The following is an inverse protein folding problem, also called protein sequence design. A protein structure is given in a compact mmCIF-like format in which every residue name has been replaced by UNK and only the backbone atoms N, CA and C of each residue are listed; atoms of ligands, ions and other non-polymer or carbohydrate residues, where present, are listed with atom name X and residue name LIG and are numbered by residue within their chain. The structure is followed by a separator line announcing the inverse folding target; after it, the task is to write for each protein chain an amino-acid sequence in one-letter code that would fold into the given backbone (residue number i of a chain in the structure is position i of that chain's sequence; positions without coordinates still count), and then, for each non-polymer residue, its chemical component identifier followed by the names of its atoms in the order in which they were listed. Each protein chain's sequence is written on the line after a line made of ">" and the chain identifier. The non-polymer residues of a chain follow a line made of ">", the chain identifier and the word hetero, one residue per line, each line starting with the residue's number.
data_IF_864392510570
#
_entry.id   IF_864392510570
#
_cell.length_a   1.000
_cell.length_b   1.000
_cell.length_c   1.000
_cell.angle_alpha   90.00
_cell.angle_beta   90.00
_cell.angle_gamma   90.00
#
_symmetry.space_group_name_H-M   'P 1'
#
loop_
_entity.id
_entity.type
_entity.pdbx_description
1 polymer ?
#
# COMPACT_ATOMS: atom_id res chain seq x y z
N UNK A 1 -38.09 48.48 -51.34
CA UNK A 1 -38.25 49.64 -50.18
C UNK A 1 -38.84 48.42 -49.17
N UNK A 2 -39.04 47.08 -49.22
CA UNK A 2 -39.68 46.11 -48.40
C UNK A 2 -38.74 44.79 -47.94
N UNK A 3 -37.17 44.84 -48.62
CA UNK A 3 -36.50 44.22 -47.62
C UNK A 3 -35.30 44.64 -46.80
N UNK A 4 -35.77 46.11 -46.56
CA UNK A 4 -34.81 46.59 -45.13
C UNK A 4 -35.69 46.61 -43.99
N UNK A 5 -36.92 46.82 -43.77
CA UNK A 5 -37.77 46.58 -42.94
C UNK A 5 -38.40 45.13 -42.43
N UNK A 6 -38.14 44.44 -43.43
CA UNK A 6 -37.73 43.17 -42.70
C UNK A 6 -36.68 42.31 -41.92
N UNK A 7 -35.66 42.86 -42.00
CA UNK A 7 -34.26 42.89 -41.55
C UNK A 7 -34.34 43.95 -40.06
N UNK A 8 -34.66 44.71 -39.83
CA UNK A 8 -35.05 45.71 -38.59
C UNK A 8 -35.64 45.24 -37.77
N UNK A 9 -37.00 44.61 -38.38
CA UNK A 9 -38.06 43.65 -37.05
C UNK A 9 -37.16 42.35 -36.98
N UNK A 10 -36.65 41.44 -37.35
CA UNK A 10 -36.28 40.47 -37.35
C UNK A 10 -34.52 41.01 -36.25
N UNK A 11 -34.06 42.02 -36.59
CA UNK A 11 -33.13 42.83 -35.50
C UNK A 11 -33.70 43.31 -34.21
N UNK A 12 -34.90 43.39 -33.79
CA UNK A 12 -35.71 43.71 -33.25
C UNK A 12 -36.59 43.01 -32.17
N UNK A 13 -37.23 41.91 -33.26
CA UNK A 13 -37.12 40.70 -32.31
C UNK A 13 -35.78 40.04 -31.23
N UNK A 14 -35.27 40.49 -32.40
CA UNK A 14 -33.67 39.61 -31.51
C UNK A 14 -33.37 40.53 -30.38
N UNK A 15 -33.28 41.83 -30.37
CA UNK A 15 -33.28 42.42 -29.32
C UNK A 15 -33.89 42.29 -28.02
N UNK A 16 -35.27 41.95 -27.98
CA UNK A 16 -36.32 41.84 -27.27
C UNK A 16 -36.47 40.67 -26.66
N UNK A 17 -36.22 39.50 -27.47
CA UNK A 17 -35.74 38.07 -26.92
C UNK A 17 -35.33 37.51 -25.84
N UNK A 18 -35.50 37.63 -24.43
CA UNK A 18 -34.60 37.03 -23.52
C UNK A 18 -34.43 35.96 -23.40
N UNK A 19 -34.79 34.87 -24.54
CA UNK A 19 -34.68 33.34 -24.36
C UNK A 19 -33.35 33.41 -24.84
N UNK A 20 -33.06 33.94 -25.69
CA UNK A 20 -31.56 34.44 -26.04
C UNK A 20 -30.06 34.21 -24.96
N UNK A 21 -30.79 34.84 -23.66
CA UNK A 21 -29.86 34.96 -22.54
C UNK A 21 -29.21 34.07 -21.57
N UNK A 22 -30.32 33.00 -21.51
CA UNK A 22 -30.44 31.77 -20.89
C UNK A 22 -29.24 30.61 -21.86
N UNK A 23 -29.46 31.02 -22.80
CA UNK A 23 -28.44 30.50 -23.59
C UNK A 23 -27.30 30.33 -23.87
N UNK A 24 -26.78 31.99 -23.95
CA UNK A 24 -25.33 32.31 -23.50
C UNK A 24 -24.75 32.32 -22.35
N UNK A 25 -25.72 32.84 -20.87
CA UNK A 25 -25.23 32.24 -19.65
C UNK A 25 -25.11 31.07 -19.79
N UNK A 26 -25.58 30.28 -20.38
CA UNK A 26 -25.22 28.48 -20.64
C UNK A 26 -23.94 28.09 -20.87
N UNK A 27 -23.91 28.77 -21.98
CA UNK A 27 -22.96 28.27 -22.77
C UNK A 27 -21.51 29.02 -22.25
N UNK A 28 -21.25 30.02 -21.68
CA UNK A 28 -20.57 30.64 -20.96
C UNK A 28 -20.11 29.93 -19.33
N UNK A 29 -21.53 29.89 -18.74
CA UNK A 29 -21.16 28.58 -17.70
C UNK A 29 -20.67 27.22 -17.92
N UNK A 30 -21.20 26.70 -19.57
CA UNK A 30 -20.31 25.43 -19.70
C UNK A 30 -19.17 25.53 -19.68
N UNK A 31 -18.51 26.26 -20.35
CA UNK A 31 -17.02 26.75 -20.59
C UNK A 31 -15.95 26.81 -19.57
N UNK A 32 -16.72 27.62 -18.61
CA UNK A 32 -16.12 27.92 -16.93
C UNK A 32 -16.05 26.34 -16.26
N UNK A 33 -17.28 25.76 -16.46
CA UNK A 33 -17.18 24.54 -15.57
C UNK A 33 -16.01 23.12 -16.41
N UNK A 34 -16.40 22.72 -17.62
CA UNK A 34 -15.57 22.26 -18.64
C UNK A 34 -13.43 22.67 -18.20
N UNK A 35 -13.43 24.22 -18.17
CA UNK A 35 -12.11 24.52 -17.94
C UNK A 35 -11.73 24.30 -16.52
N UNK A 36 -12.81 24.53 -15.86
CA UNK A 36 -12.53 23.77 -14.33
C UNK A 36 -11.72 22.52 -14.36
N UNK A 37 -12.62 21.44 -14.76
CA UNK A 37 -12.93 20.11 -14.84
C UNK A 37 -11.76 19.27 -15.59
N UNK A 38 -11.42 20.10 -16.33
CA UNK A 38 -10.02 19.87 -17.10
C UNK A 38 -8.89 20.41 -16.94
N UNK A 39 -8.86 21.65 -16.00
CA UNK A 39 -7.67 22.06 -15.10
C UNK A 39 -7.44 21.08 -13.93
N UNK A 40 -8.69 20.46 -13.29
CA UNK A 40 -8.32 19.30 -12.21
C UNK A 40 -7.78 18.22 -13.09
N UNK A 41 -7.95 17.33 -14.25
CA UNK A 41 -7.73 17.02 -14.84
C UNK A 41 -5.63 16.73 -15.26
N UNK A 42 -5.68 17.81 -15.74
CA UNK A 42 -3.87 18.00 -15.85
C UNK A 42 -3.37 18.10 -14.85
N UNK A 43 -3.55 18.82 -13.61
CA UNK A 43 -3.19 19.28 -12.40
C UNK A 43 -2.67 17.63 -11.67
N UNK A 44 -4.04 16.84 -12.02
CA UNK A 44 -4.04 15.27 -11.20
C UNK A 44 -2.39 14.35 -11.67
N UNK A 45 -2.55 14.69 -13.26
CA UNK A 45 -1.74 14.18 -14.19
C UNK A 45 -0.28 14.72 -13.58
N UNK A 46 0.01 15.97 -13.81
CA UNK A 46 1.22 16.47 -13.29
C UNK A 46 1.44 16.01 -12.07
N UNK A 47 0.66 16.06 -10.54
CA UNK A 47 0.75 15.50 -9.84
C UNK A 47 1.51 13.68 -9.29
N UNK A 48 0.83 13.52 -10.37
CA UNK A 48 0.80 11.58 -9.91
C UNK A 48 2.64 11.79 -10.69
N UNK A 49 2.76 12.61 -11.52
CA UNK A 49 4.40 12.43 -12.45
C UNK A 49 5.01 13.06 -11.41
N UNK A 50 5.00 13.85 -10.63
CA UNK A 50 5.64 14.79 -9.65
C UNK A 50 5.79 13.66 -8.52
N UNK A 51 4.88 12.67 -7.91
CA UNK A 51 5.12 11.91 -6.76
C UNK A 51 5.80 10.68 -7.17
N UNK A 52 5.97 10.23 -8.68
CA UNK A 52 6.49 9.37 -9.33
C UNK A 52 8.00 9.40 -9.15
N UNK A 53 8.09 10.78 -9.66
CA UNK A 53 9.46 11.31 -10.26
C UNK A 53 10.10 11.41 -8.67
N UNK A 54 9.72 11.55 -7.67
CA UNK A 54 10.25 11.76 -6.46
C UNK A 54 11.00 10.84 -5.68
N UNK A 55 9.29 9.52 -6.16
CA UNK A 55 9.99 8.07 -5.72
C UNK A 55 11.17 6.96 -6.40
N UNK A 56 11.52 8.17 -7.78
CA UNK A 56 12.34 7.57 -8.36
C UNK A 56 13.63 8.17 -7.65
N UNK A 57 13.67 9.50 -7.63
CA UNK A 57 14.57 9.83 -7.33
C UNK A 57 15.38 9.23 -6.36
N UNK A 58 14.43 9.53 -5.07
CA UNK A 58 14.79 8.35 -3.53
C UNK A 58 15.57 7.83 -3.86
N UNK A 59 14.67 6.38 -4.85
CA UNK A 59 15.29 5.40 -4.47
C UNK A 59 16.66 5.30 -5.39
N UNK A 60 16.95 5.89 -6.71
CA UNK A 60 18.33 6.31 -7.52
C UNK A 60 19.11 6.98 -6.86
N UNK A 61 19.28 8.17 -5.61
CA UNK A 61 19.66 8.28 -4.67
C UNK A 61 20.38 6.72 -3.93
N UNK A 62 19.34 6.21 -2.93
CA UNK A 62 19.35 5.35 -2.51
C UNK A 62 20.48 4.19 -2.76
N UNK A 63 20.73 3.75 -4.18
CA UNK A 63 20.78 3.28 -4.83
C UNK A 63 22.54 3.50 -5.36
N UNK A 64 22.85 4.72 -5.39
CA UNK A 64 23.88 5.33 -5.67
C UNK A 64 25.16 5.89 -4.49
N UNK A 65 24.08 5.91 -3.25
CA UNK A 65 24.70 5.96 -2.15
C UNK A 65 25.12 4.82 -1.53
N UNK A 66 24.45 3.76 -1.65
CA UNK A 66 24.76 2.07 -1.42
C UNK A 66 25.96 1.61 -2.28
N UNK A 67 26.00 2.01 -3.74
CA UNK A 67 26.71 1.96 -4.55
C UNK A 67 28.39 2.53 -4.30
N UNK A 68 28.27 3.71 -3.92
CA UNK A 68 29.48 4.35 -3.58
C UNK A 68 30.40 3.46 -2.12
N UNK A 69 29.36 3.25 -1.10
CA UNK A 69 29.50 2.76 0.21
C UNK A 69 30.19 1.20 -0.22
N UNK A 70 29.79 0.35 -1.08
CA UNK A 70 30.20 -0.84 -1.07
C UNK A 70 31.30 -0.82 -2.50
N UNK A 71 31.41 -0.19 -2.74
CA UNK A 71 32.78 -0.09 -3.55
C UNK A 71 34.09 1.06 -3.19
N UNK A 72 34.06 1.83 -2.15
CA UNK A 72 34.41 3.01 -1.58
C UNK A 72 34.44 4.25 -2.45
N UNK A 73 34.02 4.27 -3.87
CA UNK A 73 34.33 5.31 -4.96
C UNK A 73 32.55 5.49 -5.47
N UNK A 74 32.83 6.64 -6.00
CA UNK A 74 31.98 7.00 -7.04
C UNK A 74 31.86 6.23 -8.34
N UNK A 75 31.02 5.53 -8.63
CA UNK A 75 30.46 4.92 -9.93
C UNK A 75 31.51 5.72 -11.27
N UNK A 76 32.25 5.03 -12.19
CA UNK A 76 33.43 5.50 -12.86
C UNK A 76 32.25 5.72 -14.06
N UNK A 77 31.17 5.15 -14.31
CA UNK A 77 30.19 6.38 -14.59
C UNK A 77 29.00 6.53 -13.99
N UNK A 78 28.36 7.53 -14.32
CA UNK A 78 26.95 7.71 -13.77
C UNK A 78 26.12 6.78 -14.25
N UNK A 79 26.07 6.27 -15.41
CA UNK A 79 25.37 4.70 -16.05
C UNK A 79 25.00 3.87 -15.28
N UNK A 80 25.91 3.45 -14.01
CA UNK A 80 25.92 2.51 -13.12
C UNK A 80 24.87 2.93 -12.13
N UNK A 81 25.19 4.53 -11.17
CA UNK A 81 23.93 4.37 -10.63
C UNK A 81 22.63 4.77 -11.14
N UNK A 82 22.67 4.94 -11.90
CA UNK A 82 21.42 5.40 -13.14
C UNK A 82 20.90 4.04 -13.44
N UNK A 83 21.25 3.26 -14.02
CA UNK A 83 20.65 1.66 -14.01
C UNK A 83 20.28 0.76 -12.99
N UNK A 84 21.17 1.28 -11.55
CA UNK A 84 20.74 0.38 -10.23
C UNK A 84 19.15 1.06 -9.84
N UNK A 85 19.20 1.94 -9.81
CA UNK A 85 17.92 3.16 -9.63
C UNK A 85 16.84 2.91 -10.49
N UNK A 86 17.02 2.66 -11.81
CA UNK A 86 15.99 2.26 -12.50
C UNK A 86 15.61 1.17 -12.48
N UNK A 87 16.47 0.45 -12.92
CA UNK A 87 16.02 -1.34 -11.77
C UNK A 87 15.41 -1.46 -10.89
N UNK A 88 15.07 -0.28 -10.05
CA UNK A 88 14.84 -0.35 -8.35
C UNK A 88 13.12 0.45 -8.90
N UNK A 89 13.26 1.41 -9.42
CA UNK A 89 12.32 2.09 -9.90
C UNK A 89 11.19 1.34 -11.27
N UNK A 90 11.50 -0.22 -11.73
CA UNK A 90 10.97 -0.57 -12.70
C UNK A 90 10.18 -2.14 -11.82
N UNK A 91 11.04 -2.26 -10.26
CA UNK A 91 10.37 -3.10 -9.79
C UNK A 91 9.28 -2.79 -9.45
N UNK A 92 9.05 -1.61 -8.60
CA UNK A 92 7.65 -0.90 -8.20
C UNK A 92 6.47 -0.39 -9.46
N UNK A 93 6.68 -1.17 -10.15
CA UNK A 93 6.27 -1.29 -11.47
C UNK A 93 6.12 0.37 -12.55
N UNK A 94 7.14 1.59 -12.15
CA UNK A 94 7.16 2.36 -12.18
C UNK A 94 7.98 2.17 -13.88
N UNK A 95 7.59 1.56 -15.17
CA UNK A 95 7.88 1.80 -16.11
C UNK A 95 8.10 3.06 -16.54
N UNK A 96 9.33 3.41 -16.87
CA UNK A 96 9.59 4.92 -17.68
C UNK A 96 8.88 4.88 -19.28
N UNK A 97 9.01 3.50 -19.87
CA UNK A 97 8.25 3.48 -20.88
C UNK A 97 7.08 3.47 -20.91
N UNK A 98 6.17 3.32 -19.84
CA UNK A 98 4.38 3.78 -19.69
C UNK A 98 4.04 5.02 -19.35
N UNK A 99 5.37 6.02 -18.93
CA UNK A 99 5.14 7.16 -19.06
C UNK A 99 5.29 7.94 -19.86
N UNK A 100 6.15 7.12 -20.78
CA UNK A 100 6.24 8.13 -22.32
C UNK A 100 4.65 7.69 -22.94
N UNK A 101 4.20 6.40 -22.80
CA UNK A 101 3.24 6.17 -23.55
C UNK A 101 1.84 6.93 -22.53
N UNK A 102 1.64 7.32 -21.74
CA UNK A 102 1.05 7.77 -20.66
C UNK A 102 1.00 9.48 -21.13
N UNK A 103 2.05 10.25 -21.47
CA UNK A 103 2.06 11.61 -21.65
C UNK A 103 2.97 12.14 -21.39
N UNK A 104 4.31 11.61 -20.75
CA UNK A 104 5.56 12.08 -20.37
C UNK A 104 6.68 11.97 -21.96
N UNK A 105 7.29 13.12 -22.08
CA UNK A 105 7.93 12.49 -23.12
C UNK A 105 9.40 13.65 -22.16
N UNK A 106 10.77 12.85 -22.28
CA UNK A 106 11.91 13.10 -22.24
C UNK A 106 11.67 13.35 -20.53
N UNK A 107 11.94 12.17 -19.78
CA UNK A 107 12.35 11.80 -18.31
C UNK A 107 13.82 11.80 -18.19
N UNK A 108 14.52 12.76 -17.78
CA UNK A 108 15.77 12.78 -17.61
C UNK A 108 16.36 12.46 -16.07
N UNK A 109 17.23 11.43 -16.04
CA UNK A 109 17.26 11.19 -14.28
C UNK A 109 19.34 11.55 -14.80
N UNK A 110 19.34 12.85 -13.79
CA UNK A 110 20.71 12.89 -13.31
C UNK A 110 21.25 13.08 -11.89
N UNK A 111 22.66 12.17 -11.90
CA UNK A 111 22.84 12.01 -10.72
C UNK A 111 24.51 12.81 -10.79
N UNK A 112 24.74 13.36 -9.32
CA UNK A 112 25.64 14.44 -9.31
C UNK A 112 25.99 13.41 -7.31
N UNK A 113 27.57 13.23 -7.88
CA UNK A 113 28.21 13.03 -6.25
C UNK A 113 28.88 14.02 -6.07
N UNK A 114 28.80 14.41 -4.65
CA UNK A 114 29.56 15.67 -3.90
C UNK A 114 30.58 14.95 -2.82
N UNK A 115 31.67 14.99 -3.28
CA UNK A 115 32.92 13.95 -2.21
C UNK A 115 33.15 14.69 -1.18
N UNK A 116 32.61 16.28 -1.00
CA UNK A 116 33.40 16.90 -0.21
C UNK A 116 32.33 16.98 0.95
N UNK A 117 31.09 16.83 0.39
CA UNK A 117 29.53 16.77 1.17
C UNK A 117 29.31 15.42 1.38
N UNK A 118 30.51 14.37 0.85
CA UNK A 118 29.75 13.31 0.91
C UNK A 118 28.21 12.96 0.23
N UNK A 119 27.91 13.36 -0.20
CA UNK A 119 26.32 13.04 -1.04
C UNK A 119 26.32 12.66 -2.35
N UNK A 120 25.03 11.86 -2.64
CA UNK A 120 24.89 11.39 -3.92
C UNK A 120 23.13 12.43 -4.09
N UNK A 121 23.06 13.38 -4.91
CA UNK A 121 22.28 13.97 -5.40
C UNK A 121 21.60 13.55 -6.60
N UNK A 122 20.28 12.81 -7.00
CA UNK A 122 19.85 12.63 -7.51
C UNK A 122 18.58 13.89 -8.49
N UNK A 123 18.35 14.15 -9.42
CA UNK A 123 17.39 14.93 -10.32
C UNK A 123 16.81 14.49 -11.55
N UNK A 124 15.30 14.25 -10.63
CA UNK A 124 14.30 13.27 -11.95
C UNK A 124 13.61 14.44 -12.58
N UNK A 125 13.33 14.54 -14.10
CA UNK A 125 12.71 15.85 -14.79
C UNK A 125 12.23 15.51 -15.77
N UNK A 126 11.25 16.00 -16.37
CA UNK A 126 10.16 15.55 -17.98
C UNK A 126 9.52 16.27 -17.39
N UNK A 127 8.85 16.39 -18.76
CA UNK A 127 7.52 17.33 -19.11
C UNK A 127 6.32 16.45 -19.30
N UNK A 128 5.19 15.85 -19.00
CA UNK A 128 3.48 15.65 -19.28
C UNK A 128 2.93 16.78 -20.48
N UNK A 129 2.05 15.80 -20.99
CA UNK A 129 0.95 16.65 -22.14
C UNK A 129 -0.15 16.79 -21.26
N UNK A 130 -0.48 17.94 -21.33
CA UNK A 130 -1.84 18.22 -20.84
C UNK A 130 -2.89 18.58 -21.54
N UNK A 131 -3.71 18.07 -21.37
CA UNK A 131 -5.18 17.80 -21.91
C UNK A 131 -5.64 18.92 -22.50
N UNK A 132 -5.88 20.00 -21.12
CA UNK A 132 -6.36 21.26 -21.54
C UNK A 132 -5.93 22.28 -21.55
N UNK A 133 -4.68 22.49 -21.17
CA UNK A 133 -3.74 23.70 -20.89
C UNK A 133 -3.19 23.69 -22.58
N UNK A 134 -3.37 22.57 -23.38
CA UNK A 134 -2.51 22.89 -24.82
C UNK A 134 -3.79 23.68 -25.23
N UNK A 135 -5.00 23.51 -25.26
CA UNK A 135 -6.01 24.63 -25.32
C UNK A 135 -5.55 26.19 -25.24
N UNK A 136 -5.26 26.00 -24.37
CA UNK A 136 -4.73 27.24 -23.79
C UNK A 136 -2.82 27.81 -24.21
N UNK A 137 -2.69 27.33 -25.21
CA UNK A 137 -1.44 27.26 -26.16
C UNK A 137 -0.24 26.91 -26.01
N UNK A 138 -0.45 25.95 -24.04
CA UNK A 138 0.56 25.36 -23.52
C UNK A 138 0.91 23.82 -23.89
N UNK A 139 1.63 23.93 -24.43
CA UNK A 139 2.39 22.35 -25.18
C UNK A 139 2.69 20.95 -24.22
N UNK A 140 3.01 21.39 -23.33
CA UNK A 140 3.76 20.87 -22.04
C UNK A 140 3.94 21.68 -20.74
N UNK A 141 3.95 20.37 -19.26
CA UNK A 141 3.92 20.77 -18.14
C UNK A 141 4.82 20.02 -17.64
N UNK A 142 6.01 20.58 -17.50
CA UNK A 142 7.47 20.46 -16.52
C UNK A 142 6.95 19.75 -15.62
N UNK A 143 8.11 19.22 -15.06
CA UNK A 143 7.98 18.66 -13.40
C UNK A 143 9.64 18.03 -13.18
N UNK A 144 9.83 18.19 -11.72
CA UNK A 144 11.20 17.98 -11.24
C UNK A 144 11.50 17.65 -10.48
N UNK A 145 11.65 16.56 -9.91
CA UNK A 145 12.12 16.08 -8.12
C UNK A 145 13.43 16.07 -8.01
N UNK A 146 13.98 16.14 -6.44
CA UNK A 146 15.42 16.28 -6.26
C UNK A 146 15.02 14.95 -5.03
N UNK A 147 16.13 14.31 -4.87
CA UNK A 147 16.75 13.28 -3.62
C UNK A 147 18.36 13.49 -3.57
N UNK A 148 18.61 13.87 -2.11
CA UNK A 148 19.68 13.66 -1.55
C UNK A 148 19.65 12.84 -0.31
N UNK A 149 21.42 11.83 -0.87
CA UNK A 149 21.21 11.13 0.34
C UNK A 149 22.76 11.17 0.57
N UNK A 150 23.15 11.37 2.06
CA UNK A 150 24.53 11.16 2.35
C UNK A 150 24.71 9.80 2.36
N UNK A 151 26.25 9.48 2.04
CA UNK A 151 27.10 8.53 2.17
C UNK A 151 28.08 8.46 3.38
N UNK A 152 28.30 9.56 3.69
CA UNK A 152 29.30 8.85 4.98
C UNK A 152 28.67 8.35 6.17
N UNK A 153 27.05 8.74 5.94
CA UNK A 153 26.64 7.84 7.76
C UNK A 153 26.04 6.43 7.38
N UNK A 154 26.45 6.23 6.15
CA UNK A 154 25.89 4.93 5.58
C UNK A 154 26.82 3.22 6.81
N UNK A 155 27.80 4.03 7.18
CA UNK A 155 28.77 3.15 8.29
C UNK A 155 27.74 2.90 9.77
N UNK A 156 27.27 3.91 9.95
CA UNK A 156 26.20 3.29 10.87
C UNK A 156 24.54 2.85 10.72
N UNK A 157 24.27 1.75 10.25
CA UNK A 157 22.98 1.08 10.66
C UNK A 157 22.43 0.89 11.60
N UNK A 158 20.77 1.28 11.78
CA UNK A 158 20.16 1.59 12.68
C UNK A 158 19.77 0.11 12.84
N UNK A 159 20.28 -0.58 13.73
CA UNK A 159 19.11 -1.71 14.42
C UNK A 159 17.80 -1.57 14.19
N UNK A 160 17.28 -2.82 13.79
CA UNK A 160 15.50 -2.85 13.08
C UNK A 160 15.07 -4.55 13.75
N UNK A 161 13.72 -3.96 14.20
CA UNK A 161 12.81 -5.50 14.24
C UNK A 161 12.28 -5.55 13.44
N UNK A 162 11.61 -6.36 12.78
CA UNK A 162 10.50 -7.00 11.56
C UNK A 162 10.25 -7.93 11.90
N UNK A 163 8.63 -7.92 12.26
CA UNK A 163 7.94 -8.63 12.53
C UNK A 163 7.10 -8.77 10.88
N UNK A 164 6.69 -10.26 10.41
CA UNK A 164 5.84 -10.06 9.64
C UNK A 164 4.22 -10.60 10.26
N UNK A 165 3.24 -10.61 9.87
CA UNK A 165 1.79 -11.13 10.30
C UNK A 165 1.10 -11.43 9.03
N UNK A 166 0.86 -12.52 8.51
CA UNK A 166 0.73 -13.00 7.36
C UNK A 166 -0.30 -14.08 7.84
N UNK A 167 -1.64 -13.30 6.32
CA UNK A 167 -2.67 -14.32 6.62
C UNK A 167 -2.42 -15.87 5.75
N UNK A 168 -2.69 -16.84 6.39
CA UNK A 168 -2.65 -18.26 5.85
C UNK A 168 -3.95 -18.68 5.89
N UNK A 169 -4.77 -18.33 5.84
CA UNK A 169 -6.19 -19.01 6.23
C UNK A 169 -6.57 -19.38 4.38
N UNK A 170 -7.81 -20.14 4.89
CA UNK A 170 -8.55 -20.70 3.55
C UNK A 170 -8.81 -20.09 2.32
N UNK A 171 -8.79 -18.84 2.09
CA UNK A 171 -9.00 -17.80 1.32
C UNK A 171 -8.11 -17.51 0.33
N UNK A 172 -6.60 -17.69 1.01
CA UNK A 172 -5.35 -17.76 0.36
C UNK A 172 -4.81 -19.03 -0.71
N UNK A 173 -5.32 -19.85 -0.61
CA UNK A 173 -5.30 -20.90 -1.44
C UNK A 173 -6.74 -21.01 -2.71
N UNK A 174 -6.85 -19.76 -2.53
CA UNK A 174 -8.30 -19.16 -3.84
C UNK A 174 -7.22 -18.59 -4.59
N UNK A 175 -7.16 -18.55 -6.47
CA UNK A 175 -6.17 -17.69 -7.13
C UNK A 175 -6.53 -16.54 -6.96
N UNK A 176 -5.91 -15.51 -7.68
CA UNK A 176 -5.48 -14.08 -7.21
C UNK A 176 -6.02 -13.13 -7.52
N UNK A 177 -7.05 -13.94 -8.85
CA UNK A 177 -7.96 -13.10 -9.57
C UNK A 177 -8.95 -14.07 -9.98
N UNK A 178 -9.57 -14.73 -9.02
CA UNK A 178 -10.78 -15.42 -8.90
C UNK A 178 -11.35 -16.13 -7.60
N UNK A 179 -12.31 -15.64 -6.95
CA UNK A 179 -12.68 -15.88 -5.90
C UNK A 179 -13.74 -17.23 -5.87
N UNK A 180 -13.60 -18.27 -6.42
CA UNK A 180 -13.92 -19.55 -6.44
C UNK A 180 -13.43 -20.71 -6.51
N UNK A 181 -13.38 -21.32 -4.78
CA UNK A 181 -13.05 -22.40 -4.77
C UNK A 181 -13.17 -23.91 -5.86
N UNK A 182 -14.11 -23.38 -6.73
CA UNK A 182 -14.75 -24.64 -7.48
C UNK A 182 -15.24 -24.33 -8.92
N UNK A 183 -14.31 -23.33 -8.99
CA UNK A 183 -14.75 -22.43 -10.17
C UNK A 183 -12.81 -23.13 -11.27
N UNK A 184 -13.24 -22.65 -12.76
CA UNK A 184 -12.10 -22.94 -13.56
C UNK A 184 -11.40 -21.47 -13.09
N UNK A 185 -10.40 -21.83 -12.70
CA UNK A 185 -9.36 -20.83 -12.87
C UNK A 185 -9.20 -20.33 -14.59
N UNK A 186 -8.89 -18.69 -14.21
CA UNK A 186 -8.51 -18.31 -15.52
C UNK A 186 -6.89 -18.44 -15.95
N UNK A 187 -6.67 -18.22 -17.16
CA UNK A 187 -5.51 -18.73 -17.86
C UNK A 187 -4.29 -17.93 -17.26
N UNK A 188 -3.34 -18.18 -16.24
CA UNK A 188 -2.05 -17.52 -15.65
C UNK A 188 -3.00 -17.12 -14.51
N UNK A 189 -4.07 -17.54 -13.85
CA UNK A 189 -4.12 -17.28 -12.01
C UNK A 189 -3.58 -18.40 -11.46
N UNK A 190 -2.90 -17.78 -10.52
CA UNK A 190 -1.87 -18.71 -9.47
C UNK A 190 -2.46 -18.67 -7.76
N UNK A 191 -2.77 -19.38 -7.11
CA UNK A 191 -2.67 -19.14 -5.63
C UNK A 191 -2.08 -18.19 -4.77
N UNK A 192 -3.46 -17.28 -4.25
CA UNK A 192 -2.42 -16.24 -3.67
C UNK A 192 -1.46 -16.63 -2.43
N UNK A 193 -0.95 -17.70 -1.85
CA UNK A 193 -0.52 -18.08 -1.43
C UNK A 193 1.07 -18.07 -1.97
N UNK A 194 1.12 -18.43 -3.58
CA UNK A 194 2.26 -18.99 -3.91
C UNK A 194 2.78 -17.18 -4.13
N UNK A 195 1.88 -16.45 -4.67
CA UNK A 195 2.64 -14.82 -4.79
C UNK A 195 3.01 -14.22 -3.48
N UNK A 196 2.23 -14.77 -2.60
CA UNK A 196 2.67 -14.50 -0.81
C UNK A 196 4.10 -14.84 -0.89
N UNK A 197 4.46 -16.21 -0.56
CA UNK A 197 5.80 -17.19 -0.63
C UNK A 197 6.69 -16.61 -1.27
N UNK A 198 6.69 -16.01 -2.89
CA UNK A 198 7.19 -15.45 -3.73
C UNK A 198 7.97 -14.07 -3.51
N UNK A 199 6.78 -13.01 -2.63
CA UNK A 199 6.72 -11.76 -2.40
C UNK A 199 7.59 -11.20 -0.92
N UNK A 200 7.65 -12.40 -0.20
CA UNK A 200 7.96 -12.84 1.21
C UNK A 200 9.70 -13.23 1.43
N UNK A 201 9.69 -14.12 0.22
CA UNK A 201 11.24 -14.52 -0.22
C UNK A 201 11.99 -13.55 -0.98
N UNK A 202 11.73 -12.45 -1.68
CA UNK A 202 11.84 -11.61 -2.62
C UNK A 202 12.49 -10.34 -1.43
N UNK A 203 11.25 -10.33 -0.46
CA UNK A 203 11.16 -9.16 0.70
C UNK A 203 12.67 -9.56 1.01
N UNK A 204 13.00 -11.01 1.75
CA UNK A 204 14.26 -11.17 2.75
C UNK A 204 15.38 -11.12 1.79
N UNK A 205 15.98 -11.48 0.36
CA UNK A 205 16.88 -11.67 -0.49
C UNK A 205 16.83 -9.87 -0.73
N UNK A 206 16.09 -8.59 -1.13
CA UNK A 206 16.53 -7.78 -1.23
C UNK A 206 16.92 -6.80 -0.46
N UNK A 207 16.57 -7.00 1.01
CA UNK A 207 16.70 -6.41 2.33
C UNK A 207 18.37 -7.25 2.48
N UNK A 208 18.56 -7.99 2.82
CA UNK A 208 20.13 -8.97 2.76
C UNK A 208 21.34 -8.44 2.22
N UNK A 209 20.72 -7.83 0.67
CA UNK A 209 21.53 -7.81 -0.25
C UNK A 209 21.75 -6.26 -0.10
N UNK A 210 20.78 -5.38 0.71
CA UNK A 210 21.31 -3.74 1.02
C UNK A 210 21.70 -3.58 2.50
N UNK A 211 21.11 -4.50 2.81
CA UNK A 211 21.65 -4.23 4.58
C UNK A 211 22.82 -5.20 5.24
N UNK A 212 22.98 -5.94 4.54
CA UNK A 212 23.50 -7.38 4.55
C UNK A 212 23.06 -8.06 6.52
N UNK A 213 23.67 -8.61 6.94
CA UNK A 213 23.52 -9.44 8.04
C UNK A 213 24.47 -9.02 9.28
N UNK A 214 25.66 -8.32 9.70
CA UNK A 214 26.70 -7.97 10.23
C UNK A 214 27.14 -6.68 9.43
N UNK A 215 27.32 -5.19 10.77
CA UNK A 215 27.85 -4.57 9.82
C UNK A 215 29.65 -4.59 10.55
N UNK A 216 30.06 -3.35 9.92
CA UNK A 216 31.65 -4.00 10.42
C UNK A 216 32.46 -4.35 11.24
N UNK A 217 31.65 -4.26 12.30
CA UNK A 217 32.34 -4.17 13.71
C UNK A 217 32.00 -5.76 14.35
N UNK A 218 30.76 -6.38 13.18
CA UNK A 218 30.06 -7.65 13.62
C UNK A 218 28.73 -7.88 14.12
N UNK A 219 28.43 -6.50 14.68
CA UNK A 219 27.18 -5.85 15.02
C UNK A 219 26.31 -6.90 14.53
N UNK A 220 25.02 -7.53 14.49
CA UNK A 220 24.21 -8.07 14.22
C UNK A 220 22.72 -7.04 13.91
N UNK A 221 22.38 -6.31 13.18
CA UNK A 221 21.44 -5.55 13.17
C UNK A 221 19.75 -5.61 13.00
N UNK A 222 19.87 -6.41 12.37
CA UNK A 222 18.67 -7.15 11.63
C UNK A 222 18.20 -8.19 12.34
N UNK A 223 16.68 -7.94 13.07
CA UNK A 223 16.02 -9.14 13.54
C UNK A 223 14.50 -9.56 13.03
N UNK A 224 14.36 -10.63 12.76
CA UNK A 224 12.93 -11.39 11.77
C UNK A 224 12.41 -11.96 12.70
N UNK A 225 10.66 -11.98 12.41
CA UNK A 225 10.30 -13.34 12.93
C UNK A 225 8.64 -13.19 11.45
N UNK A 226 8.19 -14.03 11.76
CA UNK A 226 7.03 -14.84 11.08
C UNK A 226 5.89 -14.92 11.62
N UNK A 227 4.82 -14.47 11.83
CA UNK A 227 3.37 -15.32 12.48
C UNK A 227 2.32 -15.49 11.39
N UNK A 228 3.17 -16.55 10.54
CA UNK A 228 1.77 -16.88 9.80
C UNK A 228 0.28 -17.13 10.51
N UNK A 229 -0.71 -16.83 9.83
CA UNK A 229 -1.94 -17.21 10.88
C UNK A 229 -3.28 -17.26 9.80
N UNK A 230 -4.32 -18.54 10.50
CA UNK A 230 -5.58 -18.71 10.52
C UNK A 230 -6.64 -18.18 11.72
N UNK A 231 -7.43 -18.77 11.80
CA UNK A 231 -7.69 -18.98 13.18
C UNK A 231 -7.17 -18.81 14.02
N UNK A 232 -5.61 -19.48 14.31
CA UNK A 232 -5.08 -18.21 15.22
C UNK A 232 -3.40 -18.59 15.15
N UNK A 233 -2.18 -18.36 15.81
CA UNK A 233 -1.26 -18.53 14.85
C UNK A 233 -0.91 -19.66 14.28
N UNK A 234 -0.21 -19.88 13.17
CA UNK A 234 -0.42 -21.58 12.38
C UNK A 234 1.06 -21.65 13.36
N UNK A 235 1.62 -22.27 14.34
CA UNK A 235 2.54 -23.01 14.82
C UNK A 235 3.84 -23.38 13.66
N UNK A 236 3.39 -24.46 13.20
CA UNK A 236 4.44 -25.17 11.83
C UNK A 236 4.95 -24.18 11.04
N UNK A 237 4.42 -23.01 10.87
CA UNK A 237 5.23 -22.21 10.12
C UNK A 237 6.40 -20.47 10.26
N UNK A 238 5.70 -20.71 12.14
CA UNK A 238 6.00 -19.31 12.85
C UNK A 238 7.39 -19.48 12.81
N UNK A 239 8.28 -18.77 12.70
CA UNK A 239 9.59 -17.71 12.60
C UNK A 239 9.45 -17.06 14.09
N UNK A 240 10.55 -17.69 15.16
CA UNK A 240 10.62 -16.40 16.48
C UNK A 240 11.28 -15.41 15.74
N UNK A 241 11.36 -14.14 16.51
CA UNK A 241 12.26 -13.92 16.40
C UNK A 241 13.91 -13.41 16.42
N UNK A 242 14.52 -13.48 15.92
CA UNK A 242 15.75 -13.66 15.36
C UNK A 242 16.84 -12.94 14.90
N UNK A 243 18.04 -12.69 15.22
CA UNK A 243 19.34 -11.98 14.32
C UNK A 243 19.37 -12.93 13.10
N UNK A 244 19.18 -11.79 11.56
CA UNK A 244 18.92 -12.77 10.37
C UNK A 244 17.59 -12.34 9.70
N UNK A 245 17.69 -12.94 8.64
CA UNK A 245 16.17 -13.27 8.00
C UNK A 245 15.89 -14.29 7.54
N UNK A 246 14.22 -14.46 7.53
CA UNK A 246 13.69 -15.62 7.13
C UNK A 246 14.27 -16.06 6.23
N UNK A 247 14.08 -17.61 5.82
CA UNK A 247 15.27 -18.42 5.10
C UNK A 247 13.50 -19.50 3.60
N UNK A 248 14.19 -18.99 2.50
CA UNK A 248 12.92 -19.44 1.50
C UNK A 248 12.54 -20.77 2.31
N UNK A 249 13.12 -21.72 3.09
CA UNK A 249 12.45 -22.65 3.46
C UNK A 249 11.41 -22.74 4.54
N UNK A 250 11.96 -21.92 5.00
CA UNK A 250 10.21 -21.25 6.26
C UNK A 250 9.60 -20.87 5.37
N UNK A 251 9.34 -19.84 4.72
CA UNK A 251 8.36 -19.22 3.67
C UNK A 251 7.54 -20.38 2.67
N UNK A 252 8.16 -21.23 2.33
CA UNK A 252 7.59 -22.58 1.68
C UNK A 252 6.95 -23.12 2.49
N UNK A 253 6.79 -23.50 3.65
CA UNK A 253 5.66 -24.42 4.49
C UNK A 253 4.23 -23.59 4.24
N UNK A 254 3.93 -22.41 4.25
CA UNK A 254 2.59 -22.27 4.30
C UNK A 254 1.46 -23.18 3.47
N UNK A 255 0.73 -23.34 4.10
CA UNK A 255 -0.85 -24.61 3.73
C UNK A 255 -1.46 -23.69 4.43
N UNK A 256 -2.53 -23.10 3.20
CA UNK A 256 -4.13 -22.39 3.28
C UNK A 256 -4.98 -23.01 4.32
N UNK A 257 -5.35 -22.75 5.71
CA UNK A 257 -6.33 -23.50 5.88
C UNK A 257 -7.01 -22.94 7.02
N UNK A 258 -8.58 -22.93 7.31
CA UNK A 258 -9.14 -22.23 8.39
C UNK A 258 -9.56 -21.00 8.42
N UNK A 259 -10.22 -20.43 9.30
CA UNK A 259 -10.89 -19.27 8.95
C UNK A 259 -9.72 -17.98 9.24
N UNK A 260 -9.64 -16.49 9.32
CA UNK A 260 -9.02 -15.37 10.05
C UNK A 260 -9.40 -15.00 10.88
N UNK A 261 -8.22 -14.17 11.47
CA UNK A 261 -8.44 -14.37 13.15
C UNK A 261 -7.03 -13.11 13.55
N UNK A 262 -6.66 -12.02 13.10
CA UNK A 262 -5.52 -11.14 13.19
C UNK A 262 -5.13 -11.01 14.42
N UNK A 263 -5.98 -10.87 15.58
CA UNK A 263 -6.04 -10.13 16.40
C UNK A 263 -4.62 -11.34 17.79
N UNK A 264 -4.84 -12.41 17.82
CA UNK A 264 -3.95 -13.79 18.29
C UNK A 264 -2.16 -13.10 17.65
N UNK A 265 -2.29 -13.24 16.73
CA UNK A 265 -0.77 -12.55 15.49
C UNK A 265 -0.41 -11.84 16.15
N UNK A 266 -1.21 -10.55 15.64
CA UNK A 266 -0.87 -9.24 16.12
C UNK A 266 -0.40 -8.77 17.61
N UNK A 267 -1.41 -9.40 18.74
CA UNK A 267 -0.86 -9.32 20.01
C UNK A 267 0.66 -10.04 20.29
N UNK A 268 1.19 -11.02 19.72
CA UNK A 268 1.94 -11.87 19.48
C UNK A 268 3.40 -10.90 19.00
N UNK A 269 3.22 -10.18 18.01
CA UNK A 269 3.54 -9.69 17.31
C UNK A 269 3.80 -8.15 18.66
N UNK A 270 2.84 -7.77 19.12
CA UNK A 270 3.44 -6.79 20.50
C UNK A 270 4.30 -7.11 21.16
N UNK A 271 4.20 -8.48 21.81
CA UNK A 271 5.17 -8.95 22.78
C UNK A 271 5.89 -9.40 21.93
N UNK A 272 6.71 -9.46 20.77
CA UNK A 272 8.17 -9.62 20.17
C UNK A 272 8.71 -8.10 20.48
N UNK A 273 7.87 -7.22 20.00
CA UNK A 273 7.98 -5.83 20.02
C UNK A 273 8.50 -4.88 21.11
N UNK A 274 7.81 -5.43 22.59
CA UNK A 274 8.39 -5.20 23.60
C UNK A 274 9.73 -5.95 23.97
N UNK A 275 10.15 -6.62 23.61
CA UNK A 275 11.35 -7.58 24.19
C UNK A 275 12.51 -6.84 23.26
N UNK A 276 12.23 -6.57 22.24
CA UNK A 276 13.19 -6.20 21.06
C UNK A 276 14.53 -4.98 21.48
N UNK A 277 13.83 -4.06 22.72
CA UNK A 277 15.30 -3.37 22.94
C UNK A 277 16.40 -4.07 23.67
N UNK A 278 15.93 -4.97 24.62
CA UNK A 278 16.90 -5.62 25.50
C UNK A 278 17.28 -6.85 24.64
N UNK A 279 17.39 -7.48 23.39
CA UNK A 279 17.31 -8.53 22.57
C UNK A 279 19.04 -7.08 21.77
N UNK A 280 18.54 -6.19 21.28
CA UNK A 280 19.03 -5.17 20.59
C UNK A 280 20.61 -4.68 21.40
N UNK A 281 20.22 -4.86 22.64
CA UNK A 281 21.14 -4.31 23.82
C UNK A 281 22.21 -5.38 24.24
N UNK A 282 21.71 -6.82 24.70
CA UNK A 282 22.87 -7.86 24.71
C UNK A 282 23.88 -8.17 23.48
N UNK A 283 23.29 -7.82 22.26
CA UNK A 283 24.00 -8.16 21.42
C UNK A 283 24.71 -7.10 20.86
N UNK A 284 24.97 -5.88 21.08
CA UNK A 284 25.67 -4.61 21.52
C UNK A 284 26.49 -5.15 22.51
N UNK A 285 26.57 -5.52 23.54
CA UNK A 285 27.19 -6.10 24.95
C UNK A 285 27.66 -6.80 24.52
N UNK A 286 27.52 -8.16 24.06
CA UNK A 286 28.21 -9.42 22.95
C UNK A 286 29.54 -9.04 21.70
N UNK A 287 29.13 -7.55 21.59
CA UNK A 287 30.28 -7.17 20.59
C UNK A 287 31.23 -6.35 21.09
N UNK A 288 30.98 -5.86 22.20
CA UNK A 288 31.35 -3.98 22.72
C UNK A 288 31.10 -2.94 22.54
N UNK A 289 29.98 -2.77 21.52
CA UNK A 289 29.43 -1.82 20.78
C UNK A 289 28.39 -0.80 21.68
N UNK A 290 28.08 0.24 20.95
CA UNK A 290 27.26 1.04 22.05
C UNK A 290 26.10 0.50 21.57
N UNK A 291 25.12 0.44 22.50
CA UNK A 291 23.46 0.30 22.38
C UNK A 291 22.74 1.45 21.22
N UNK A 292 22.35 1.01 20.45
CA UNK A 292 21.26 1.76 19.54
C UNK A 292 19.82 1.42 19.93
N UNK A 293 19.12 1.65 19.88
CA UNK A 293 17.52 1.76 19.71
C UNK A 293 17.02 1.39 18.72
N UNK A 294 16.18 0.27 18.46
CA UNK A 294 16.18 -0.98 17.28
C UNK A 294 14.86 0.18 16.64
N UNK A 295 14.71 0.82 15.07
CA UNK A 295 13.84 0.21 14.63
C UNK A 295 12.63 -0.38 14.56
N UNK A 296 11.48 -0.80 14.72
CA UNK A 296 10.46 -1.65 15.03
C UNK A 296 9.48 -1.54 13.72
N UNK A 297 9.29 -2.61 13.09
CA UNK A 297 8.25 -2.59 12.43
C UNK A 297 7.23 -3.90 11.99
N UNK A 298 6.49 -3.61 11.81
CA UNK A 298 5.52 -4.83 11.74
C UNK A 298 4.71 -4.60 9.83
N UNK A 299 5.11 -5.62 9.48
CA UNK A 299 3.80 -5.88 8.07
C UNK A 299 2.60 -6.67 8.75
N UNK A 300 1.86 -6.10 8.02
CA UNK A 300 0.61 -6.96 9.01
C UNK A 300 -0.31 -7.07 7.05
N UNK A 301 -0.96 -8.55 7.16
CA UNK A 301 -1.19 -8.42 5.65
C UNK A 301 -2.64 -9.46 5.80
N UNK A 302 -3.58 -8.98 5.06
CA UNK A 302 -4.39 -9.89 5.00
C UNK A 302 -5.29 -10.12 3.50
N UNK A 303 -5.67 -11.51 3.12
CA UNK A 303 -6.87 -11.34 2.16
C UNK A 303 -8.23 -10.46 2.31
N UNK A 304 -8.59 -10.79 3.69
CA UNK A 304 -9.80 -10.63 3.64
C UNK A 304 -10.11 -9.88 4.80
N UNK A 305 -11.73 -10.07 5.81
CA UNK A 305 -11.82 -9.56 7.06
C UNK A 305 -11.82 -10.66 8.21
N UNK A 306 -11.86 -10.71 9.21
CA UNK A 306 -11.55 -11.44 10.14
C UNK A 306 -13.17 -12.32 10.11
N UNK A 307 -13.18 -13.35 10.21
CA UNK A 307 -14.14 -14.32 10.35
C UNK A 307 -14.62 -15.26 11.16
N UNK A 308 -13.92 -15.11 12.75
CA UNK A 308 -13.91 -15.01 13.91
C UNK A 308 -14.49 -13.83 14.68
N UNK A 309 -15.15 -14.40 15.70
CA UNK A 309 -15.56 -13.20 16.61
C UNK A 309 -17.14 -13.02 16.63
N UNK A 310 -17.41 -12.31 17.22
CA UNK A 310 -18.97 -11.62 17.45
C UNK A 310 -19.03 -10.20 16.73
N UNK A 311 -20.11 -9.89 16.27
CA UNK A 311 -19.99 -8.83 15.37
C UNK A 311 -20.83 -7.45 16.31
N UNK A 312 -20.34 -6.31 16.39
CA UNK A 312 -20.44 -5.29 17.10
C UNK A 312 -21.07 -4.10 16.49
N UNK A 313 -21.80 -3.21 16.95
CA UNK A 313 -22.20 -1.89 15.84
C UNK A 313 -20.90 -0.70 16.61
N UNK A 314 -20.55 -0.14 15.67
CA UNK A 314 -19.95 1.11 15.96
C UNK A 314 -20.63 2.28 16.04
N UNK A 315 -20.00 3.11 16.89
CA UNK A 315 -20.88 4.14 17.61
C UNK A 315 -21.90 4.78 17.45
N UNK A 316 -22.34 5.28 16.57
CA UNK A 316 -23.24 5.92 15.77
C UNK A 316 -24.74 5.06 15.70
N UNK A 317 -24.79 4.28 16.62
CA UNK A 317 -25.69 3.26 15.90
C UNK A 317 -26.62 2.96 17.10
N UNK A 318 -28.07 3.56 16.63
CA UNK A 318 -29.05 3.44 17.83
C UNK A 318 -29.80 2.14 17.12
N UNK A 319 -29.16 1.26 16.71
CA UNK A 319 -29.90 0.29 16.10
C UNK A 319 -29.57 -0.89 16.74
N UNK A 320 -30.28 -2.07 17.06
CA UNK A 320 -30.37 -3.03 18.01
C UNK A 320 -29.37 -4.30 17.57
N UNK A 321 -28.75 -4.57 18.29
CA UNK A 321 -28.26 -6.10 18.19
C UNK A 321 -28.33 -7.10 18.53
N UNK A 322 -29.90 -7.86 17.11
CA UNK A 322 -30.62 -8.74 17.66
C UNK A 322 -29.15 -10.63 17.64
N UNK A 323 -29.72 -11.10 18.35
CA UNK A 323 -29.82 -12.30 19.36
C UNK A 323 -30.54 -13.31 18.88
N UNK A 324 -30.00 -14.37 18.15
CA UNK A 324 -31.02 -15.16 17.97
C UNK A 324 -30.20 -16.46 19.07
N UNK A 325 -30.74 -17.51 19.29
CA UNK A 325 -30.89 -18.07 19.89
C UNK A 325 -31.31 -19.74 19.25
N UNK A 326 -30.56 -19.82 18.47
CA UNK A 326 -30.32 -21.35 17.96
C UNK A 326 -30.91 -22.96 18.47
N UNK A 327 -31.23 -23.41 18.01
CA UNK A 327 -32.27 -24.61 18.28
C UNK A 327 -31.10 -25.37 19.13
N UNK A 328 -29.72 -25.54 19.38
CA UNK A 328 -29.09 -26.28 20.13
C UNK A 328 -28.49 -25.61 21.33
N UNK A 329 -29.74 -24.32 21.51
CA UNK A 329 -28.80 -23.47 22.96
C UNK A 329 -28.06 -22.26 22.88
N UNK A 330 -27.19 -22.48 21.83
CA UNK A 330 -26.19 -21.48 21.42
C UNK A 330 -26.81 -20.10 21.12
N UNK A 331 -26.05 -18.71 21.17
CA UNK A 331 -26.40 -17.51 20.56
C UNK A 331 -25.53 -17.71 19.31
N UNK A 332 -26.44 -16.78 18.04
CA UNK A 332 -25.72 -16.33 17.20
C UNK A 332 -26.20 -15.25 17.45
N UNK A 333 -25.10 -14.14 16.91
CA UNK A 333 -25.72 -13.08 16.25
C UNK A 333 -26.43 -12.87 14.78
N UNK A 334 -27.31 -12.60 15.37
CA UNK A 334 -28.08 -12.13 13.52
C UNK A 334 -27.72 -10.73 12.99
N UNK A 335 -26.77 -10.90 11.96
CA UNK A 335 -26.50 -10.55 11.14
C UNK A 335 -27.74 -9.20 10.57
N UNK A 336 -27.34 -7.92 10.93
CA UNK A 336 -28.24 -6.63 10.91
C UNK A 336 -28.63 -7.03 9.28
N UNK A 337 -27.74 -7.43 8.72
CA UNK A 337 -28.37 -7.68 6.86
C UNK A 337 -28.77 -8.55 6.82
N UNK A 338 -28.98 -10.07 7.04
CA UNK A 338 -30.77 -10.62 7.41
C UNK A 338 -31.88 -9.64 7.29
N UNK A 339 -31.99 -8.70 8.00
CA UNK A 339 -33.25 -8.06 8.38
C UNK A 339 -32.88 -7.27 7.44
N UNK A 340 -32.21 -6.33 6.91
CA UNK A 340 -32.32 -5.10 5.85
C UNK A 340 -33.58 -5.04 5.07
N UNK A 341 -33.93 -6.21 4.61
CA UNK A 341 -34.89 -6.27 3.53
C UNK A 341 -36.58 -6.16 4.01
N UNK A 342 -36.20 -6.22 5.33
CA UNK A 342 -37.58 -6.17 5.98
C UNK A 342 -38.07 -4.67 6.79
N UNK A 343 -36.69 -3.85 7.06
CA UNK A 343 -37.15 -2.62 8.36
C UNK A 343 -36.51 -1.78 7.72
N UNK A 344 -35.52 -1.27 6.67
CA UNK A 344 -35.11 -0.21 6.09
C UNK A 344 -33.63 -0.18 6.36
N UNK A 345 -32.81 0.87 6.06
CA UNK A 345 -31.51 0.65 6.06
C UNK A 345 -30.97 0.93 7.70
N UNK A 346 -30.28 0.01 8.00
CA UNK A 346 -29.38 -0.04 8.93
C UNK A 346 -28.69 0.94 8.73
N UNK A 347 -28.50 2.27 9.45
CA UNK A 347 -27.02 3.11 9.04
C UNK A 347 -26.17 2.65 10.17
N UNK A 348 -25.27 1.74 9.96
CA UNK A 348 -24.17 1.27 10.89
C UNK A 348 -23.15 0.30 10.27
N UNK A 349 -21.55 0.20 10.61
CA UNK A 349 -21.02 -0.80 10.38
C UNK A 349 -20.39 -1.78 11.65
N UNK A 350 -21.22 -2.42 11.23
CA UNK A 350 -20.59 -4.38 11.90
C UNK A 350 -19.20 -4.26 12.00
N UNK A 351 -18.76 -4.25 12.86
CA UNK A 351 -17.58 -5.00 13.33
C UNK A 351 -16.98 -6.10 14.28
N UNK A 352 -16.77 -6.73 13.81
CA UNK A 352 -15.88 -8.07 14.98
C UNK A 352 -15.13 -8.00 16.00
N UNK A 353 -15.34 -8.09 16.95
CA UNK A 353 -14.86 -7.87 18.65
C UNK A 353 -13.33 -8.05 17.83
N UNK A 354 -12.73 -8.86 17.08
CA UNK A 354 -11.19 -9.49 17.22
C UNK A 354 -10.65 -8.64 16.32
N UNK A 355 -11.55 -7.28 15.26
CA UNK A 355 -11.23 -6.37 14.86
C UNK A 355 -11.25 -5.29 15.36
N UNK A 356 -11.92 -4.89 16.66
CA UNK A 356 -11.68 -4.19 17.42
C UNK A 356 -10.43 -3.74 18.75
N UNK A 357 -10.17 -5.61 18.57
CA UNK A 357 -9.38 -5.91 19.75
C UNK A 357 -7.45 -5.98 18.82
N UNK A 358 -7.87 -6.11 17.46
CA UNK A 358 -6.85 -5.98 16.60
C UNK A 358 -6.11 -4.89 16.37
N UNK A 359 -7.48 -3.71 16.70
CA UNK A 359 -6.85 -2.44 16.31
C UNK A 359 -6.54 -1.77 17.44
N UNK A 360 -6.80 -2.18 18.66
CA UNK A 360 -6.30 -1.66 20.33
C UNK A 360 -5.06 -1.93 19.69
N UNK A 361 -4.79 -3.55 19.67
CA UNK A 361 -3.11 -3.92 19.80
C UNK A 361 -2.37 -3.01 18.63
N UNK A 362 -2.70 -2.47 17.29
CA UNK A 362 -2.10 -1.99 16.38
C UNK A 362 -2.29 -0.58 16.88
N UNK A 363 -2.99 0.20 17.68
CA UNK A 363 -2.51 1.14 18.25
C UNK A 363 -1.54 1.84 19.29
N UNK A 364 -1.41 0.41 20.29
CA UNK A 364 -0.67 0.21 20.94
C UNK A 364 0.72 0.48 20.61
N UNK A 365 1.17 -0.74 19.57
CA UNK A 365 2.31 -1.02 19.12
C UNK A 365 2.63 0.42 18.54
N UNK A 366 2.12 1.50 17.81
CA UNK A 366 1.69 2.57 17.09
C UNK A 366 2.33 3.63 18.57
N UNK A 367 1.41 3.41 19.76
CA UNK A 367 2.11 4.50 20.98
C UNK A 367 3.29 4.15 21.17
N UNK A 368 4.13 2.41 21.13
CA UNK A 368 5.36 2.22 21.46
C UNK A 368 6.32 2.38 20.28
N UNK A 369 6.21 3.15 19.69
CA UNK A 369 6.85 3.53 18.31
C UNK A 369 7.24 2.83 17.19
N UNK A 370 6.30 1.37 17.59
CA UNK A 370 6.50 0.66 16.21
C UNK A 370 5.77 1.39 14.97
N UNK A 371 5.98 1.45 13.89
CA UNK A 371 5.33 1.43 12.94
C UNK A 371 5.27 0.42 12.09
N UNK A 372 3.61 0.31 11.60
CA UNK A 372 2.88 -0.46 10.90
C UNK A 372 2.59 -0.55 9.40
N UNK A 373 2.98 -1.00 8.83
CA UNK A 373 2.54 -0.98 7.56
C UNK A 373 1.61 -2.17 7.31
N UNK A 374 0.48 -2.37 6.25
CA UNK A 374 -0.48 -3.09 6.44
C UNK A 374 -0.40 -3.25 4.69
N UNK A 375 -0.92 -4.74 4.17
CA UNK A 375 -1.03 -4.97 2.66
C UNK A 375 -2.81 -5.34 2.75
N UNK A 376 -3.44 -5.18 1.96
CA UNK A 376 -5.05 -5.75 1.45
C UNK A 376 -5.02 -6.10 0.68
N UNK A 377 -5.00 -7.77 0.38
CA UNK A 377 -4.56 -8.25 -0.56
C UNK A 377 -5.74 -9.02 -1.12
N UNK A 378 -5.97 -8.83 -2.75
CA UNK A 378 -7.47 -9.26 -3.49
C UNK A 378 -8.83 -9.28 -2.40
N UNK A 379 -8.97 -7.81 -1.97
CA UNK A 379 -9.87 -7.48 -1.15
C UNK A 379 -11.30 -6.84 -2.05
N UNK A 380 -10.51 -7.09 -3.22
CA UNK A 380 -11.89 -6.91 -4.30
C UNK A 380 -12.74 -8.30 -4.50
N UNK A 381 -12.33 -9.20 -4.35
CA UNK A 381 -12.89 -10.76 -4.63
C UNK A 381 -13.64 -11.31 -3.12
N UNK A 382 -14.73 -11.68 -3.09
CA UNK A 382 -15.19 -12.52 -1.67
C UNK A 382 -15.86 -13.59 -2.53
N UNK A 383 -15.71 -14.10 -1.50
CA UNK A 383 -16.46 -15.72 -1.86
C UNK A 383 -17.89 -15.40 -2.24
N UNK A 384 -18.40 -15.79 -3.31
CA UNK A 384 -20.10 -15.86 -3.23
C UNK A 384 -20.82 -17.12 -3.95
N UNK A 385 -21.16 -18.46 -3.13
CA UNK A 385 -21.72 -19.42 -4.18
C UNK A 385 -22.83 -18.98 -4.67
N UNK A 386 -23.22 -18.66 -5.80
CA UNK A 386 -24.49 -18.75 -6.56
C UNK A 386 -25.91 -19.98 -6.23
N UNK A 387 -25.20 -20.47 -5.64
CA UNK A 387 -25.98 -22.21 -6.03
C UNK A 387 -26.52 -22.24 -4.46
N UNK A 388 -26.00 -21.68 -3.71
CA UNK A 388 -26.57 -21.25 -2.26
C UNK A 388 -27.94 -21.03 -2.15
N UNK A 389 -29.06 -21.26 -1.90
CA UNK A 389 -30.49 -21.31 -2.22
C UNK A 389 -30.52 -20.11 -0.72
N UNK A 390 -29.62 -19.56 0.13
CA UNK A 390 -29.68 -18.89 0.97
C UNK A 390 -29.07 -17.57 0.84
N UNK A 391 -28.31 -17.83 -0.60
CA UNK A 391 -27.45 -16.68 -0.56
C UNK A 391 -28.39 -15.60 -1.34
N UNK A 392 -28.94 -14.80 -0.57
CA UNK A 392 -29.47 -13.66 -0.94
C UNK A 392 -28.92 -12.55 -1.38
N UNK A 393 -27.55 -12.45 -1.53
CA UNK A 393 -27.23 -11.05 -2.11
C UNK A 393 -26.25 -11.19 -2.79
N UNK A 394 -25.94 -10.30 -3.93
CA UNK A 394 -25.46 -10.27 -5.58
C UNK A 394 -23.70 -10.54 -4.85
N UNK A 395 -22.83 -10.85 -5.93
CA UNK A 395 -21.47 -11.06 -5.80
C UNK A 395 -21.09 -9.46 -5.08
N UNK A 396 -21.68 -8.56 -6.23
CA UNK A 396 -21.07 -7.43 -5.79
C UNK A 396 -20.78 -6.82 -4.15
N UNK A 397 -22.17 -7.20 -3.71
CA UNK A 397 -22.97 -7.18 -2.31
C UNK A 397 -21.36 -7.40 -1.61
N UNK A 398 -21.51 -8.69 -2.11
CA UNK A 398 -20.45 -9.62 -0.97
C UNK A 398 -18.87 -8.89 -0.82
N UNK A 399 -18.51 -8.54 -2.27
CA UNK A 399 -17.05 -7.89 -2.46
C UNK A 399 -17.15 -6.26 -1.86
N UNK A 400 -18.33 -5.90 -1.87
CA UNK A 400 -18.18 -4.59 -1.21
C UNK A 400 -18.44 -4.35 0.35
N UNK A 401 -18.37 -5.52 0.92
CA UNK A 401 -18.38 -5.79 2.32
C UNK A 401 -17.64 -6.42 2.60
N UNK A 402 -16.99 -7.32 2.37
CA UNK A 402 -15.55 -7.85 2.11
C UNK A 402 -14.59 -6.81 2.32
N UNK A 403 -14.52 -5.87 1.15
CA UNK A 403 -13.63 -4.84 1.14
C UNK A 403 -14.16 -4.06 2.27
N UNK A 404 -15.13 -3.15 2.39
CA UNK A 404 -15.12 -2.47 3.45
C UNK A 404 -14.40 -2.67 5.04
N UNK A 405 -15.15 -3.97 4.96
CA UNK A 405 -14.70 -4.15 6.84
C UNK A 405 -13.09 -4.66 7.08
N UNK A 406 -12.37 -4.81 5.89
CA UNK A 406 -10.98 -5.51 5.47
C UNK A 406 -10.46 -3.80 5.55
N UNK A 407 -10.51 -3.34 4.60
CA UNK A 407 -10.05 -1.71 4.43
C UNK A 407 -10.04 -0.74 5.64
N UNK A 408 -11.27 -1.19 6.65
CA UNK A 408 -10.95 -0.36 7.69
C UNK A 408 -10.49 -0.73 8.78
N UNK A 409 -9.89 -2.21 8.66
CA UNK A 409 -9.38 -3.06 9.94
C UNK A 409 -7.77 -2.39 9.46
N UNK A 410 -7.47 -2.56 8.24
CA UNK A 410 -6.15 -2.80 8.04
C UNK A 410 -5.44 -1.11 7.70
N UNK A 411 -6.59 0.07 7.40
CA UNK A 411 -6.34 1.20 7.48
C UNK A 411 -6.50 1.95 8.78
N UNK A 412 -7.18 1.54 10.04
CA UNK A 412 -6.96 1.51 11.28
C UNK A 412 -5.50 1.13 11.77
N UNK A 413 -5.07 -0.01 11.23
CA UNK A 413 -3.77 -0.20 11.50
C UNK A 413 -2.23 0.03 11.00
N UNK A 414 -2.69 0.67 10.04
CA UNK A 414 -1.66 1.49 9.48
C UNK A 414 -0.95 2.81 10.20
N UNK A 415 0.45 2.78 10.38
CA UNK A 415 0.72 4.21 11.39
C UNK A 415 0.37 5.28 10.80
N UNK A 416 0.59 5.45 8.66
CA UNK A 416 0.09 6.32 8.46
C UNK A 416 -0.55 6.36 7.05
N UNK A 417 -1.44 6.90 6.50
CA UNK A 417 -1.95 6.59 5.27
C UNK A 417 -1.39 6.08 3.98
N UNK A 418 -0.20 6.60 3.97
CA UNK A 418 0.70 5.77 2.78
C UNK A 418 1.02 4.22 2.96
N UNK A 419 1.38 3.87 4.48
CA UNK A 419 1.41 2.56 4.92
C UNK A 419 0.27 1.24 4.81
N UNK A 420 -0.51 1.81 4.60
CA UNK A 420 -1.41 1.14 4.01
C UNK A 420 -1.64 0.91 2.24
N UNK A 421 -1.07 -0.07 1.90
CA UNK A 421 -0.68 -0.85 0.56
C UNK A 421 -1.89 -1.99 -0.28
N UNK A 422 -2.26 -1.57 -0.74
CA UNK A 422 -3.49 -1.95 -1.96
C UNK A 422 -2.67 -3.52 -2.73
N UNK A 423 -3.13 -4.27 -2.96
CA UNK A 423 -2.42 -5.34 -4.20
C UNK A 423 -4.20 -6.17 -4.41
N UNK A 424 -4.20 -6.10 -5.47
CA UNK A 424 -5.00 -6.61 -6.42
C UNK A 424 -5.04 -8.12 -6.66
N UNK A 425 -4.09 -8.55 -7.24
CA UNK A 425 -3.70 -9.91 -7.66
C UNK A 425 -1.77 -9.69 -6.96
N UNK A 426 -1.03 -11.11 -7.50
CA UNK A 426 0.33 -11.18 -7.17
C UNK A 426 1.37 -10.44 -7.56
N UNK A 427 0.79 -9.95 -8.37
CA UNK A 427 2.21 -8.75 -9.20
C UNK A 427 1.90 -7.43 -8.24
N UNK A 428 0.62 -7.40 -8.18
CA UNK A 428 0.92 -6.04 -6.79
C UNK A 428 1.30 -6.21 -5.40
N UNK A 429 0.81 -7.44 -5.15
CA UNK A 429 1.57 -8.00 -3.92
C UNK A 429 3.37 -7.92 -3.81
N UNK A 430 3.89 -8.40 -4.91
CA UNK A 430 4.94 -8.04 -5.37
C UNK A 430 5.64 -7.05 -4.84
N UNK A 431 4.71 -5.44 -5.66
CA UNK A 431 4.91 -4.09 -5.70
C UNK A 431 4.83 -3.50 -4.52
N UNK A 432 3.73 -4.19 -3.78
CA UNK A 432 3.86 -4.11 -2.08
C UNK A 432 4.55 -3.80 -1.52
N UNK A 433 5.26 -5.22 -1.34
CA UNK A 433 6.42 -5.92 -0.34
C UNK A 433 7.69 -4.73 -0.67
N UNK A 434 7.72 -4.52 -1.90
CA UNK A 434 8.71 -3.37 -2.78
C UNK A 434 8.89 -2.04 -2.22
N UNK A 435 7.12 -2.19 -1.97
CA UNK A 435 7.12 -0.48 -1.45
C UNK A 435 7.66 -0.03 0.03
N UNK A 436 6.82 -1.45 0.43
CA UNK A 436 7.23 -1.17 2.54
C UNK A 436 8.69 -1.26 2.16
N UNK A 437 9.40 -1.97 1.74
CA UNK A 437 11.01 -2.26 1.61
C UNK A 437 12.14 -1.38 1.48
N UNK A 438 11.18 -0.61 0.61
CA UNK A 438 11.87 0.61 0.44
C UNK A 438 11.95 1.92 0.89
N UNK A 439 10.73 1.87 1.93
CA UNK A 439 10.37 2.45 3.38
C UNK A 439 11.19 1.81 4.99
N UNK A 440 11.36 1.16 4.47
CA UNK A 440 12.09 0.79 5.83
C UNK A 440 13.47 0.87 5.36
N UNK A 441 13.75 0.31 4.24
CA UNK A 441 15.49 1.18 4.09
C UNK A 441 15.74 2.23 4.34
N UNK A 442 14.65 3.40 3.99
CA UNK A 442 14.81 4.66 3.69
C UNK A 442 14.64 4.74 5.42
N UNK A 443 14.26 4.51 5.97
CA UNK A 443 14.22 4.88 7.28
C UNK A 443 15.27 4.48 8.23
N UNK A 444 15.65 3.29 7.93
CA UNK A 444 17.30 2.75 8.31
C UNK A 444 18.94 3.74 8.03
N UNK A 445 18.19 4.20 6.91
CA UNK A 445 19.27 5.14 6.49
C UNK A 445 19.61 6.27 6.81
N UNK A 446 18.04 6.79 7.39
CA UNK A 446 18.18 8.46 7.05
C UNK A 446 18.44 8.98 8.60
N UNK A 447 18.68 8.12 9.34
CA UNK A 447 18.52 8.90 10.92
C UNK A 447 19.88 9.61 11.43
N UNK A 448 20.66 10.76 10.52
CA UNK A 448 21.67 11.41 10.81
C UNK A 448 21.35 12.29 9.84
N UNK A 449 20.37 13.09 9.94
CA UNK A 449 20.44 14.86 9.55
C UNK A 449 19.98 15.91 9.75
#
# INVERSE_FOLDING_TARGET
>A
MLILDHGKRLFRRFKKNEDGNMAVTFAVSAVAVIGATSATMDYSVLSNAKSRSQAIADQTALAAAIFVKNNDRPPASLAEGVTRGSHSARNLGYEFKGWVDGGANNVNINVVYDDNAKEARVTVSGQTVPTFAQVLGKRSLTFSSESVVSYLDIDEKHPASIALVLDNSGSMGWDDKFANPNGTSPIGAEPRIDGLEFSVKKFNADLSDRLGVEDSDGLRTIRMGMLPYSSNIVTSNKVEMDFGYITDQEVERMVPSGNTNSNPPMTKAQEWMDGENSEHRDEAERVGEAYREPLKFVIFMSDGQNTLGAYEFLADDTAPVYWRRNSNGSWSGIYAHSYNNQFGYIRGHLRRDTDRLTIETCNTLKSQGTEIFTIGYALEVGYYNANNPWNKYSQAYVNLWNQTNAYNLLQSCASKEENFVRAGDNDELEAAFDTIQNAIVKELIRIKS
#
